data_IF_689640182442
#
_entry.id   IF_689640182442
#
_cell.length_a   1.000
_cell.length_b   1.000
_cell.length_c   1.000
_cell.angle_alpha   90.00
_cell.angle_beta   90.00
_cell.angle_gamma   90.00
#
_symmetry.space_group_name_H-M   'P 1'
#
loop_
_entity.id
_entity.type
_entity.pdbx_description
1 polymer ?
#
# COMPACT_ATOMS: atom_id res chain seq x y z
N UNK A 1 -31.92 27.96 -0.46
CA UNK A 1 -31.90 27.50 0.88
C UNK A 1 -32.17 28.58 1.75
N UNK A 2 -33.52 28.52 2.37
CA UNK A 2 -34.18 29.13 3.07
C UNK A 2 -33.42 29.37 4.61
N UNK A 3 -33.25 30.76 5.25
CA UNK A 3 -32.21 30.94 6.19
C UNK A 3 -33.38 30.60 7.14
N UNK A 4 -32.69 29.64 7.78
CA UNK A 4 -33.05 28.85 9.15
C UNK A 4 -32.49 30.36 10.47
N UNK A 5 -34.26 30.41 11.34
CA UNK A 5 -34.01 31.70 12.09
C UNK A 5 -33.39 30.86 13.41
N UNK A 6 -32.45 31.23 13.87
CA UNK A 6 -31.41 30.82 15.11
C UNK A 6 -31.52 31.76 16.12
N UNK A 7 -32.69 32.82 16.24
CA UNK A 7 -32.84 33.38 17.27
C UNK A 7 -33.25 32.30 18.71
N UNK A 8 -33.67 31.54 18.50
CA UNK A 8 -34.35 31.16 19.59
C UNK A 8 -33.60 29.16 20.15
N UNK A 9 -32.27 29.51 19.40
CA UNK A 9 -31.58 27.98 20.23
C UNK A 9 -30.40 28.83 21.06
N UNK A 10 -30.15 28.18 21.88
CA UNK A 10 -29.59 27.87 23.68
C UNK A 10 -27.81 27.81 22.41
N UNK A 11 -27.36 28.54 23.65
CA UNK A 11 -25.80 28.30 22.87
C UNK A 11 -24.72 27.06 22.59
N UNK A 12 -25.54 25.74 23.25
CA UNK A 12 -25.16 25.01 22.58
C UNK A 12 -25.55 24.36 21.64
N UNK A 13 -27.09 24.57 21.27
CA UNK A 13 -27.80 24.48 20.10
C UNK A 13 -27.38 25.27 18.95
N UNK A 14 -26.63 26.00 19.12
CA UNK A 14 -25.79 27.02 18.25
C UNK A 14 -24.62 26.27 17.64
N UNK A 15 -23.92 26.31 18.69
CA UNK A 15 -22.70 25.09 18.18
C UNK A 15 -22.76 23.95 17.84
N UNK A 16 -23.44 23.06 18.00
CA UNK A 16 -23.88 22.23 17.06
C UNK A 16 -24.35 22.00 16.17
N UNK A 17 -25.21 22.64 15.59
CA UNK A 17 -25.65 23.73 13.96
C UNK A 17 -24.58 24.13 13.26
N UNK A 18 -23.70 24.62 13.89
CA UNK A 18 -22.69 25.32 13.20
C UNK A 18 -21.48 24.47 12.84
N UNK A 19 -21.27 23.56 13.80
CA UNK A 19 -20.70 22.56 13.38
C UNK A 19 -20.83 21.16 13.03
N UNK A 20 -22.29 20.95 12.58
CA UNK A 20 -23.14 20.21 11.72
C UNK A 20 -22.87 21.01 10.11
N UNK A 21 -22.93 22.45 9.69
CA UNK A 21 -23.07 23.32 8.72
C UNK A 21 -21.72 22.83 8.51
N UNK A 22 -20.32 23.44 8.91
CA UNK A 22 -19.17 22.69 8.89
C UNK A 22 -18.71 21.57 8.18
N UNK A 23 -19.25 20.49 8.99
CA UNK A 23 -19.13 19.07 9.12
C UNK A 23 -19.53 18.88 7.31
N UNK A 24 -21.04 19.60 7.15
CA UNK A 24 -21.39 19.31 5.38
C UNK A 24 -20.67 20.20 4.31
N UNK A 25 -19.97 21.32 4.59
CA UNK A 25 -19.31 22.07 3.98
C UNK A 25 -17.79 20.97 3.66
N UNK A 26 -17.53 20.26 4.61
CA UNK A 26 -16.25 19.75 4.31
C UNK A 26 -16.54 18.36 3.36
N UNK A 27 -17.99 17.74 3.73
CA UNK A 27 -18.59 16.53 3.30
C UNK A 27 -18.33 17.03 1.91
N UNK A 28 -19.18 18.15 1.11
CA UNK A 28 -19.25 18.58 -0.16
C UNK A 28 -18.19 19.29 -0.77
N UNK A 29 -16.98 19.79 -0.08
CA UNK A 29 -15.47 19.74 -0.80
C UNK A 29 -15.00 18.53 -0.81
N UNK A 30 -14.80 17.76 0.33
CA UNK A 30 -14.59 16.49 -0.25
C UNK A 30 -15.02 15.47 -1.75
N UNK A 31 -16.29 15.84 -1.48
CA UNK A 31 -16.93 14.97 -2.64
C UNK A 31 -16.92 15.53 -4.12
N UNK A 32 -17.05 16.72 -3.97
CA UNK A 32 -16.36 17.61 -5.48
C UNK A 32 -15.02 17.47 -5.79
N UNK A 33 -13.84 17.10 -4.64
CA UNK A 33 -12.48 16.73 -4.97
C UNK A 33 -12.04 15.20 -5.53
N UNK A 34 -13.02 14.37 -4.89
CA UNK A 34 -13.19 13.16 -5.28
C UNK A 34 -14.22 12.85 -6.80
N UNK A 35 -14.88 14.00 -7.48
CA UNK A 35 -15.61 14.15 -8.80
C UNK A 35 -14.44 14.38 -9.25
N UNK A 36 -13.42 15.73 -9.40
CA UNK A 36 -12.84 16.15 -9.92
C UNK A 36 -11.33 15.13 -9.91
N UNK A 37 -11.49 14.34 -9.06
CA UNK A 37 -10.19 13.07 -9.24
C UNK A 37 -10.79 12.20 -10.14
N UNK A 38 -11.91 11.80 -10.04
CA UNK A 38 -12.97 10.71 -11.26
C UNK A 38 -12.59 11.25 -12.35
N UNK A 39 -12.83 12.40 -12.77
CA UNK A 39 -12.77 13.02 -13.98
C UNK A 39 -11.52 13.22 -14.82
N UNK A 40 -10.52 13.67 -13.98
CA UNK A 40 -8.91 13.71 -14.64
C UNK A 40 -8.55 12.08 -14.47
N UNK A 41 -8.51 11.45 -14.05
CA UNK A 41 -8.88 9.94 -14.23
C UNK A 41 -9.74 9.03 -15.76
N UNK A 42 -10.68 9.73 -15.74
CA UNK A 42 -11.10 9.54 -17.04
C UNK A 42 -10.49 10.04 -18.50
N UNK A 43 -10.31 11.64 -18.04
CA UNK A 43 -9.70 12.19 -19.63
C UNK A 43 -8.57 11.59 -19.47
N UNK A 44 -7.69 10.34 -18.75
CA UNK A 44 -5.96 10.24 -19.02
C UNK A 44 -5.91 8.23 -18.88
N UNK A 45 -6.93 7.81 -19.06
CA UNK A 45 -6.87 6.35 -19.78
C UNK A 45 -5.97 5.92 -20.81
N UNK A 46 -5.06 5.42 -20.47
CA UNK A 46 -4.20 4.93 -21.49
C UNK A 46 -4.37 3.57 -21.94
N UNK A 47 -4.43 3.78 -23.21
CA UNK A 47 -5.15 2.29 -23.69
C UNK A 47 -3.24 1.81 -24.20
N UNK A 48 -2.86 -0.22 -24.39
CA UNK A 48 -2.44 -0.56 -25.03
C UNK A 48 -1.43 0.02 -26.54
N UNK A 49 -2.59 0.80 -26.92
CA UNK A 49 -2.37 1.54 -28.40
C UNK A 49 -1.98 3.59 -28.14
N UNK A 50 -1.75 3.52 -26.81
CA UNK A 50 -1.07 5.38 -26.65
C UNK A 50 0.02 5.06 -27.14
N UNK A 51 0.32 6.33 -28.02
CA UNK A 51 1.43 6.99 -27.94
C UNK A 51 2.81 6.64 -26.79
N UNK A 52 2.01 6.97 -25.70
CA UNK A 52 3.34 7.08 -24.80
C UNK A 52 3.09 5.90 -24.03
N UNK A 53 2.38 4.96 -24.10
CA UNK A 53 2.61 3.48 -23.97
C UNK A 53 3.60 2.71 -24.86
N UNK A 54 3.16 2.91 -25.94
CA UNK A 54 4.03 2.46 -27.18
C UNK A 54 5.10 2.87 -26.69
N UNK A 55 5.72 4.12 -26.91
CA UNK A 55 7.01 4.38 -26.69
C UNK A 55 8.02 4.04 -25.30
N UNK A 56 6.94 4.21 -24.15
CA UNK A 56 7.64 3.52 -22.83
C UNK A 56 7.98 1.93 -23.10
N UNK A 57 7.18 1.28 -23.44
CA UNK A 57 7.01 -0.72 -23.56
C UNK A 57 8.13 -0.73 -24.42
N UNK A 58 8.83 0.42 -25.62
CA UNK A 58 9.55 -0.34 -26.11
C UNK A 58 11.02 0.13 -25.88
N UNK A 59 11.07 1.48 -25.05
CA UNK A 59 12.05 1.82 -24.32
C UNK A 59 12.70 0.81 -23.56
N UNK A 60 11.96 0.02 -22.93
CA UNK A 60 12.07 -1.17 -22.10
C UNK A 60 12.46 -1.94 -22.23
N UNK A 61 11.88 -2.35 -24.00
CA UNK A 61 11.62 -3.61 -24.04
C UNK A 61 12.88 -4.77 -24.18
N UNK A 62 14.48 -4.11 -23.92
CA UNK A 62 15.45 -4.73 -24.27
C UNK A 62 16.24 -5.31 -23.04
N UNK A 63 15.19 -3.73 -21.69
CA UNK A 63 15.77 -4.26 -20.22
C UNK A 63 16.14 -5.61 -19.83
N UNK A 64 16.72 -5.81 -18.40
CA UNK A 64 16.82 -6.97 -18.06
C UNK A 64 15.37 -6.95 -17.07
N UNK A 65 14.62 -8.08 -16.70
CA UNK A 65 13.53 -7.95 -15.87
C UNK A 65 13.67 -7.13 -14.90
N UNK A 66 14.38 -7.48 -13.79
CA UNK A 66 14.51 -6.21 -12.46
C UNK A 66 14.73 -5.01 -12.95
N UNK A 67 15.01 -4.44 -14.00
CA UNK A 67 15.48 -2.55 -14.63
C UNK A 67 13.72 -2.71 -15.00
N UNK A 68 13.04 -3.52 -15.78
CA UNK A 68 11.46 -3.13 -16.45
C UNK A 68 10.92 -3.27 -15.34
N UNK A 69 10.98 -3.84 -13.80
CA UNK A 69 10.23 -3.62 -13.28
C UNK A 69 10.22 -2.59 -11.98
N UNK A 70 11.45 -1.86 -11.94
CA UNK A 70 11.44 -0.38 -11.95
C UNK A 70 10.75 0.26 -12.28
N UNK A 71 11.42 0.43 -13.77
CA UNK A 71 10.54 1.51 -14.35
C UNK A 71 8.97 0.93 -14.50
N UNK A 72 8.43 -0.01 -14.94
CA UNK A 72 7.14 -0.31 -14.61
C UNK A 72 6.14 0.67 -13.47
N UNK A 73 7.29 0.54 -12.39
CA UNK A 73 6.21 0.87 -11.16
C UNK A 73 6.33 2.13 -10.82
N UNK A 74 7.60 3.04 -11.68
CA UNK A 74 7.81 4.61 -11.88
C UNK A 74 6.81 5.06 -12.74
N UNK A 75 6.49 4.36 -13.82
CA UNK A 75 5.12 4.72 -14.78
C UNK A 75 4.00 4.51 -14.01
N UNK A 76 3.51 3.60 -13.63
CA UNK A 76 2.36 3.31 -12.61
C UNK A 76 2.32 4.21 -11.82
N UNK A 77 2.86 4.82 -11.14
CA UNK A 77 2.90 6.32 -10.01
C UNK A 77 2.56 6.90 -10.55
N UNK A 78 3.22 7.58 -11.76
CA UNK A 78 3.20 8.69 -12.36
C UNK A 78 1.82 8.94 -13.07
N UNK A 79 1.17 7.84 -14.01
CA UNK A 79 0.03 7.72 -14.38
C UNK A 79 -0.85 7.20 -13.88
N UNK A 80 -0.69 6.71 -12.45
CA UNK A 80 -1.80 6.16 -11.34
C UNK A 80 -2.41 5.35 -11.94
N UNK A 81 -2.34 4.83 -13.06
CA UNK A 81 -2.90 3.21 -13.34
C UNK A 81 -1.79 2.15 -13.67
N UNK A 82 -2.31 1.11 -13.96
CA UNK A 82 -1.93 -0.16 -14.17
C UNK A 82 -0.99 0.07 -15.54
N UNK A 83 0.16 -0.54 -16.51
CA UNK A 83 0.36 -0.50 -17.63
C UNK A 83 -0.29 -0.84 -18.07
N UNK A 84 -1.08 -0.55 -19.20
CA UNK A 84 -1.78 -1.19 -19.95
C UNK A 84 -1.18 -1.82 -21.42
N UNK A 85 -1.03 -3.41 -20.56
CA UNK A 85 -0.23 -4.33 -21.22
C UNK A 85 -1.41 -5.70 -21.99
N UNK A 86 -1.95 -5.85 -23.37
CA UNK A 86 -2.58 -6.65 -23.97
C UNK A 86 -2.30 -8.45 -23.45
N UNK A 87 -3.29 -8.85 -23.02
CA UNK A 87 -3.11 -10.21 -22.18
C UNK A 87 -2.45 -11.08 -23.08
N UNK A 88 -2.56 -11.82 -24.39
CA UNK A 88 -1.78 -12.55 -24.93
C UNK A 88 -1.39 -12.01 -26.07
N UNK A 89 -0.15 -12.56 -27.03
CA UNK A 89 0.33 -12.57 -28.49
C UNK A 89 -0.22 -13.49 -28.90
N UNK A 90 -1.21 -13.18 -30.00
CA UNK A 90 -1.46 -14.66 -30.92
C UNK A 90 -0.64 -14.44 -32.16
N UNK A 91 0.23 -15.61 -32.18
CA UNK A 91 0.45 -15.21 -33.50
C UNK A 91 0.21 -15.14 -35.05
N UNK A 92 0.82 -13.96 -35.32
CA UNK A 92 0.38 -13.24 -36.77
C UNK A 92 0.36 -14.23 -38.28
N UNK A 93 -0.32 -14.19 -38.90
CA UNK A 93 -0.52 -15.07 -40.05
C UNK A 93 0.83 -14.60 -41.01
N UNK A 94 1.23 -16.15 -41.23
CA UNK A 94 2.64 -16.05 -41.79
C UNK A 94 3.85 -15.37 -40.77
N UNK A 95 4.12 -15.65 -40.00
CA UNK A 95 4.95 -15.64 -39.32
C UNK A 95 5.61 -16.38 -38.84
N UNK A 96 6.86 -16.77 -39.10
CA UNK A 96 7.59 -17.37 -38.78
C UNK A 96 7.33 -18.41 -37.09
N UNK A 97 7.87 -19.28 -36.34
CA UNK A 97 8.04 -20.10 -35.30
C UNK A 97 9.12 -19.29 -34.22
N UNK A 98 9.89 -18.91 -34.97
CA UNK A 98 10.92 -18.36 -33.94
C UNK A 98 10.78 -16.69 -33.89
N UNK A 99 10.22 -16.13 -34.51
CA UNK A 99 10.00 -14.73 -34.52
C UNK A 99 8.31 -14.83 -33.60
N UNK A 100 7.64 -15.73 -33.36
CA UNK A 100 6.74 -15.75 -32.67
C UNK A 100 7.45 -16.07 -30.96
N UNK A 101 8.28 -16.89 -30.98
CA UNK A 101 8.59 -17.17 -29.88
C UNK A 101 9.59 -16.10 -29.30
N UNK A 102 10.40 -15.00 -29.79
CA UNK A 102 11.05 -14.29 -29.68
C UNK A 102 10.18 -12.97 -29.24
N UNK A 103 8.67 -12.70 -29.55
CA UNK A 103 8.00 -11.30 -29.24
C UNK A 103 7.26 -12.11 -27.92
N UNK A 104 6.46 -13.36 -28.00
CA UNK A 104 5.97 -13.93 -27.14
C UNK A 104 6.70 -13.82 -25.40
N UNK A 105 8.36 -13.74 -25.47
CA UNK A 105 9.54 -13.93 -24.57
C UNK A 105 9.32 -12.61 -24.00
N UNK A 106 9.10 -11.39 -25.06
CA UNK A 106 9.25 -10.03 -24.62
C UNK A 106 8.33 -9.52 -24.44
N UNK A 107 7.15 -10.06 -24.50
CA UNK A 107 5.15 -9.68 -23.67
C UNK A 107 5.47 -10.54 -22.75
N UNK A 108 6.06 -12.04 -21.87
CA UNK A 108 5.72 -12.30 -21.21
C UNK A 108 6.88 -11.98 -20.23
N UNK A 109 7.46 -11.28 -19.99
CA UNK A 109 8.85 -10.41 -19.46
C UNK A 109 8.06 -9.30 -18.93
N UNK A 110 7.04 -8.70 -19.74
CA UNK A 110 6.50 -7.33 -19.40
C UNK A 110 5.50 -7.40 -18.52
N UNK A 111 4.58 -8.87 -18.96
CA UNK A 111 3.45 -8.95 -18.24
C UNK A 111 4.14 -9.28 -16.52
N UNK A 112 5.34 -10.26 -16.03
CA UNK A 112 5.86 -10.48 -15.15
C UNK A 112 6.31 -8.98 -15.01
N UNK A 113 6.92 -8.14 -15.67
CA UNK A 113 7.37 -6.93 -14.97
C UNK A 113 6.22 -5.84 -14.12
N UNK A 114 5.18 -6.30 -14.74
CA UNK A 114 3.77 -5.47 -13.99
C UNK A 114 3.16 -6.11 -12.73
N UNK A 115 2.88 -7.65 -13.05
CA UNK A 115 2.86 -8.17 -11.85
C UNK A 115 3.65 -7.92 -10.79
N UNK A 116 5.07 -7.80 -10.83
CA UNK A 116 6.53 -7.54 -9.81
C UNK A 116 6.08 -5.92 -9.78
N UNK A 117 5.74 -4.82 -10.70
CA UNK A 117 5.96 -3.72 -10.06
C UNK A 117 4.31 -3.31 -9.28
N UNK A 118 3.33 -3.70 -9.35
CA UNK A 118 2.42 -3.41 -8.08
C UNK A 118 2.91 -3.39 -6.66
N UNK A 119 3.28 -4.24 -6.07
CA UNK A 119 4.37 -4.10 -4.65
C UNK A 119 5.99 -3.77 -4.65
N UNK A 120 5.81 -3.18 -5.84
CA UNK A 120 7.64 -2.83 -5.53
C UNK A 120 8.28 -1.72 -4.43
N UNK A 121 7.42 -1.09 -4.42
CA UNK A 121 7.93 -0.10 -3.37
C UNK A 121 7.61 -0.52 -2.01
N UNK A 122 6.70 -1.64 -1.68
CA UNK A 122 6.36 -1.72 -0.56
C UNK A 122 7.52 -2.87 -0.10
N UNK A 123 7.76 -3.53 -1.28
CA UNK A 123 9.01 -4.73 -1.05
C UNK A 123 10.46 -3.48 -1.06
N UNK A 124 10.34 -2.86 -1.38
CA UNK A 124 11.67 -1.98 -1.31
C UNK A 124 11.74 -1.17 0.31
N UNK A 125 10.52 -0.76 0.65
CA UNK A 125 10.17 -0.13 2.03
C UNK A 125 10.22 -1.66 2.83
N UNK A 126 9.91 -2.48 3.28
CA UNK A 126 10.02 -3.49 3.66
C UNK A 126 11.80 -3.85 3.98
N UNK A 127 12.17 -3.80 2.56
CA UNK A 127 13.42 -4.28 2.70
C UNK A 127 14.48 -3.88 3.34
N UNK A 128 14.63 -1.73 3.23
CA UNK A 128 15.01 -1.29 3.67
C UNK A 128 14.67 -1.22 5.36
N UNK A 129 13.30 -1.53 6.04
CA UNK A 129 12.92 -1.51 7.48
C UNK A 129 13.77 -2.97 7.95
N UNK A 130 13.57 -3.59 7.16
CA UNK A 130 13.98 -5.38 7.57
C UNK A 130 15.85 -4.78 7.91
N UNK A 131 16.20 -4.29 6.97
CA UNK A 131 17.59 -4.00 7.35
C UNK A 131 17.74 -2.97 8.92
N UNK A 132 17.35 -1.64 8.50
CA UNK A 132 17.45 -1.13 9.80
C UNK A 132 17.29 -2.06 11.00
N UNK A 133 16.13 -2.72 11.16
CA UNK A 133 15.85 -3.66 12.31
C UNK A 133 17.16 -4.94 12.47
N UNK A 134 17.67 -5.51 11.46
CA UNK A 134 18.62 -6.47 11.65
C UNK A 134 20.16 -5.53 12.03
N UNK A 135 20.42 -4.63 11.59
CA UNK A 135 21.23 -3.47 12.02
C UNK A 135 21.18 -3.10 13.66
N UNK A 136 19.89 -2.99 14.23
CA UNK A 136 20.08 -2.40 15.36
C UNK A 136 19.65 -3.72 16.18
N UNK A 137 19.52 -4.70 15.57
CA UNK A 137 19.49 -5.59 17.05
C UNK A 137 21.41 -6.11 17.03
N UNK A 138 22.00 -6.80 15.53
CA UNK A 138 23.53 -6.37 15.67
C UNK A 138 23.85 -5.54 16.77
N UNK A 139 24.11 -4.18 16.63
CA UNK A 139 24.47 -3.26 17.55
C UNK A 139 23.79 -3.50 19.07
N UNK A 140 22.87 -4.15 18.65
CA UNK A 140 22.35 -4.38 20.44
C UNK A 140 23.40 -5.76 21.23
N UNK A 141 23.35 -6.55 20.21
CA UNK A 141 24.08 -7.60 20.49
C UNK A 141 25.41 -7.62 20.75
N UNK A 142 26.10 -6.79 19.93
CA UNK A 142 27.36 -6.37 20.05
C UNK A 142 27.76 -5.80 21.12
N UNK A 143 26.96 -4.68 21.82
CA UNK A 143 26.82 -3.89 23.38
C UNK A 143 26.84 -5.15 24.38
N UNK A 144 26.32 -5.90 24.15
CA UNK A 144 26.26 -7.16 25.34
C UNK A 144 27.25 -8.22 25.39
N UNK A 145 28.23 -8.29 24.38
CA UNK A 145 28.96 -9.46 24.08
C UNK A 145 28.11 -10.52 23.94
N UNK A 146 27.03 -10.54 23.24
CA UNK A 146 26.43 -11.88 22.98
C UNK A 146 26.06 -11.39 21.35
N UNK A 147 25.71 -13.14 20.71
CA UNK A 147 25.05 -13.39 19.65
C UNK A 147 23.48 -12.54 18.99
N UNK A 148 22.98 -12.56 17.85
CA UNK A 148 22.16 -11.81 17.85
C UNK A 148 20.75 -13.01 17.95
N UNK A 149 21.09 -14.34 17.88
CA UNK A 149 20.17 -15.33 18.12
C UNK A 149 20.17 -15.67 19.18
N UNK A 150 21.00 -15.29 20.40
CA UNK A 150 21.12 -15.20 22.44
C UNK A 150 19.97 -13.73 22.86
N UNK A 151 20.21 -12.75 21.95
CA UNK A 151 19.59 -11.77 22.27
C UNK A 151 18.36 -11.91 22.05
N UNK A 152 17.75 -12.58 20.76
CA UNK A 152 16.11 -13.01 20.23
C UNK A 152 15.46 -13.71 21.15
N UNK A 153 16.58 -15.02 21.37
CA UNK A 153 16.05 -16.14 22.65
C UNK A 153 15.96 -15.01 24.40
N UNK A 154 16.63 -14.17 24.20
CA UNK A 154 16.33 -13.88 25.37
C UNK A 154 15.40 -12.97 25.96
N UNK A 155 14.90 -12.12 25.04
CA UNK A 155 13.39 -11.65 24.60
C UNK A 155 12.29 -12.24 24.52
N UNK A 156 12.52 -13.47 23.68
CA UNK A 156 11.28 -14.23 23.49
C UNK A 156 10.76 -14.90 24.70
N UNK A 157 11.71 -15.57 25.68
CA UNK A 157 11.81 -16.04 27.27
C UNK A 157 11.42 -14.91 28.27
N UNK A 158 11.45 -13.25 28.22
CA UNK A 158 11.06 -12.50 28.92
C UNK A 158 9.84 -12.09 28.00
N UNK A 159 9.32 -11.64 26.98
CA UNK A 159 7.83 -11.63 26.34
C UNK A 159 6.94 -12.85 26.82
N UNK A 160 7.16 -14.24 26.92
CA UNK A 160 6.89 -15.33 27.83
C UNK A 160 6.46 -15.37 29.21
N UNK A 161 7.11 -14.79 29.61
CA UNK A 161 6.87 -14.61 31.31
C UNK A 161 6.33 -13.01 31.83
N UNK A 162 6.49 -11.70 31.14
CA UNK A 162 5.42 -11.16 30.99
C UNK A 162 3.58 -11.09 30.52
N UNK A 163 4.00 -12.29 29.97
CA UNK A 163 2.53 -12.89 29.16
C UNK A 163 1.58 -13.63 30.08
N UNK A 164 2.51 -14.83 30.76
CA UNK A 164 2.28 -15.54 31.59
C UNK A 164 2.01 -14.93 33.20
N UNK A 165 2.78 -13.92 33.40
CA UNK A 165 2.26 -12.76 34.34
C UNK A 165 1.15 -11.76 34.45
N UNK A 166 0.97 -11.59 33.04
CA UNK A 166 -0.31 -11.11 32.95
C UNK A 166 -1.45 -11.60 33.13
N UNK A 167 -1.36 -12.73 32.33
CA UNK A 167 -2.74 -13.89 32.61
C UNK A 167 -2.98 -14.40 34.08
N UNK A 168 -2.08 -14.50 34.83
CA UNK A 168 -2.02 -14.32 35.92
C UNK A 168 -3.00 -13.38 37.07
N UNK A 169 -2.33 -12.09 36.55
CA UNK A 169 -2.52 -10.88 37.34
C UNK A 169 -4.43 -10.76 36.44
N UNK A 170 -4.40 -10.96 35.41
CA UNK A 170 -6.19 -10.76 34.86
C UNK A 170 -6.96 -11.76 35.41
N UNK A 171 -6.52 -13.48 35.87
CA UNK A 171 -7.46 -14.07 36.55
C UNK A 171 -7.35 -13.70 37.97
N UNK A 172 -6.41 -13.07 38.79
CA UNK A 172 -6.62 -12.95 40.00
C UNK A 172 -7.54 -11.64 40.72
N UNK A 173 -7.76 -10.58 39.54
CA UNK A 173 -8.81 -9.53 39.19
C UNK A 173 -9.92 -9.96 38.53
N UNK A 174 -10.19 -10.94 37.79
CA UNK A 174 -11.32 -11.88 37.45
C UNK A 174 -11.96 -12.33 38.95
N UNK A 175 -11.25 -13.31 39.81
CA UNK A 175 -12.26 -13.84 40.76
C UNK A 175 -11.97 -12.58 42.21
N UNK A 176 -11.36 -11.62 41.98
CA UNK A 176 -11.45 -10.65 43.20
C UNK A 176 -12.82 -9.73 42.70
N UNK A 177 -13.46 -9.69 41.20
CA UNK A 177 -14.53 -9.36 40.71
C UNK A 177 -15.47 -10.35 41.25
N UNK A 178 -15.45 -11.51 40.89
CA UNK A 178 -16.80 -12.38 40.88
C UNK A 178 -16.45 -12.19 42.57
N UNK A 179 -15.42 -12.36 43.24
CA UNK A 179 -15.98 -12.20 44.84
C UNK A 179 -16.77 -10.77 45.82
N UNK A 180 -16.90 -9.96 44.47
CA UNK A 180 -17.08 -8.98 45.40
C UNK A 180 -18.60 -8.84 44.68
N UNK A 181 -18.92 -9.76 43.68
CA UNK A 181 -20.31 -9.34 43.03
C UNK A 181 -21.30 -10.30 44.22
N UNK A 182 -20.94 -10.88 44.62
CA UNK A 182 -21.35 -12.12 45.66
C UNK A 182 -21.32 -11.89 47.30
#
# INVERSE_FOLDING_TARGET
MARKDLSKFTPAELKAYKNEQARLRMKKMRGKEKQERELAKASSILTPTSPDVIEFVTEIEMLPLAAKVELVAAWEREYKQRLPVEPVVKRLPGETFEDYQARDKRHRDLVLAKMFAADFYARQKAAARKKAYDARQAAEAARLGITVSQLQYRRKMAAWKAEKEASQRSRELERLARRAST
#
